data_IF_810079891937
#
_entry.id   IF_810079891937
#
_cell.length_a   1.000
_cell.length_b   1.000
_cell.length_c   1.000
_cell.angle_alpha   90.00
_cell.angle_beta   90.00
_cell.angle_gamma   90.00
#
_symmetry.space_group_name_H-M   'P 1'
#
loop_
_entity.id
_entity.type
_entity.pdbx_description
1 polymer ?
#
# COMPACT_ATOMS: atom_id res chain seq x y z
N UNK A 1 -7.26 -2.18 2.69
CA UNK A 1 -8.01 -1.18 1.88
C UNK A 1 -7.22 -0.83 0.19
N UNK A 2 -8.15 -1.04 -0.59
CA UNK A 2 -7.38 -0.29 -1.76
C UNK A 2 -8.09 1.49 -1.96
N UNK A 3 -7.12 2.10 -2.87
CA UNK A 3 -7.16 3.26 -3.08
C UNK A 3 -7.31 3.74 -4.94
N UNK A 4 -8.76 3.38 -5.36
CA UNK A 4 -8.28 4.18 -6.76
C UNK A 4 -8.66 5.39 -6.85
N UNK A 5 -7.62 6.03 -7.73
CA UNK A 5 -7.32 7.34 -7.63
C UNK A 5 -7.07 7.42 -9.29
N UNK A 6 -7.87 8.88 -9.95
CA UNK A 6 -7.37 9.17 -11.31
C UNK A 6 -6.33 10.63 -10.91
N UNK A 7 -5.28 10.38 -11.16
CA UNK A 7 -4.07 11.28 -11.23
C UNK A 7 -4.20 12.56 -12.34
N UNK A 8 -4.26 13.85 -11.80
CA UNK A 8 -4.42 14.98 -12.79
C UNK A 8 -3.83 15.05 -14.34
N UNK A 9 -4.21 15.40 -14.88
CA UNK A 9 -3.85 15.82 -16.44
C UNK A 9 -2.86 14.24 -16.73
N UNK A 10 -3.50 13.17 -16.28
CA UNK A 10 -2.88 11.65 -16.74
C UNK A 10 -4.35 10.95 -16.96
N UNK A 11 -4.50 10.27 -17.90
CA UNK A 11 -5.37 9.42 -19.05
C UNK A 11 -5.45 8.18 -18.29
N UNK A 12 -5.36 7.84 -17.47
CA UNK A 12 -4.91 6.37 -16.39
C UNK A 12 -5.44 6.67 -15.09
N UNK A 13 -6.26 5.24 -14.47
CA UNK A 13 -6.65 5.21 -13.20
C UNK A 13 -5.95 4.75 -12.61
N UNK A 14 -5.20 5.13 -11.39
CA UNK A 14 -3.85 4.09 -10.47
C UNK A 14 -5.05 3.28 -9.13
N UNK A 15 -5.22 1.75 -9.40
CA UNK A 15 -5.28 1.04 -8.00
C UNK A 15 -4.17 1.11 -7.59
N UNK A 16 -4.15 1.24 -5.79
CA UNK A 16 -3.00 1.11 -4.92
C UNK A 16 -3.68 0.80 -3.58
N UNK A 17 -2.48 0.39 -2.65
CA UNK A 17 -2.37 -0.25 -1.24
C UNK A 17 -1.20 -0.22 -0.79
N UNK A 18 -1.57 0.61 0.34
CA UNK A 18 -0.14 0.93 1.38
C UNK A 18 -0.60 0.08 2.23
N UNK A 19 0.33 -0.62 2.38
CA UNK A 19 0.35 -1.27 4.13
C UNK A 19 1.28 -1.12 5.12
N UNK A 20 1.01 -1.08 6.34
CA UNK A 20 2.15 -0.39 7.55
C UNK A 20 2.16 -1.47 8.35
N UNK A 21 3.54 -2.15 8.65
CA UNK A 21 3.84 -3.21 9.52
C UNK A 21 3.61 -3.06 10.39
N UNK A 22 3.40 -4.28 11.20
CA UNK A 22 2.92 -3.81 12.75
C UNK A 22 4.29 -3.79 13.74
N UNK A 23 3.58 -3.10 14.70
CA UNK A 23 5.04 -2.57 15.74
C UNK A 23 5.94 -3.79 16.62
N UNK A 24 4.88 -4.66 16.80
CA UNK A 24 5.67 -5.92 17.15
C UNK A 24 6.58 -7.05 16.16
N UNK A 25 6.15 -6.29 14.59
CA UNK A 25 7.16 -6.96 13.83
C UNK A 25 8.03 -6.22 13.36
N UNK A 26 7.81 -4.30 13.52
CA UNK A 26 9.09 -4.01 13.31
C UNK A 26 10.08 -3.89 14.33
N UNK A 27 10.14 -4.49 15.64
CA UNK A 27 10.90 -4.55 17.04
C UNK A 27 11.66 -6.25 16.53
N UNK A 28 10.64 -7.08 16.14
CA UNK A 28 11.45 -8.50 15.75
C UNK A 28 12.58 -8.07 14.78
N UNK A 29 12.42 -7.31 13.31
CA UNK A 29 13.13 -6.52 12.65
C UNK A 29 14.23 -6.02 13.02
N UNK A 30 13.78 -5.34 13.71
CA UNK A 30 15.02 -4.70 14.02
C UNK A 30 16.23 -5.59 15.33
N UNK A 31 15.70 -6.30 16.07
CA UNK A 31 16.37 -8.17 16.52
C UNK A 31 17.37 -8.72 16.00
N UNK A 32 16.67 -9.30 14.45
CA UNK A 32 17.14 -9.61 13.43
C UNK A 32 18.30 -8.93 12.67
N UNK A 33 17.77 -7.19 12.55
CA UNK A 33 19.03 -7.09 11.95
C UNK A 33 20.22 -6.72 12.87
N UNK A 34 20.10 -6.69 13.86
CA UNK A 34 21.01 -6.47 14.80
C UNK A 34 21.70 -7.93 15.00
N UNK A 35 21.20 -9.05 15.15
CA UNK A 35 21.87 -10.17 15.81
C UNK A 35 22.38 -10.88 14.28
N UNK A 36 21.52 -10.99 13.48
CA UNK A 36 22.20 -11.55 12.02
C UNK A 36 21.86 -10.34 10.78
N UNK A 37 22.77 -9.70 10.34
CA UNK A 37 23.05 -8.74 9.42
C UNK A 37 22.70 -9.14 8.22
N UNK A 38 23.14 -10.66 7.58
CA UNK A 38 23.56 -11.13 6.43
C UNK A 38 22.16 -11.85 6.25
N UNK A 39 21.54 -12.82 6.99
CA UNK A 39 20.42 -13.24 7.12
C UNK A 39 19.15 -11.89 7.18
N UNK A 40 19.20 -10.75 7.47
CA UNK A 40 18.20 -9.63 7.25
C UNK A 40 18.48 -9.06 5.83
N UNK A 41 19.90 -8.68 5.42
CA UNK A 41 19.63 -8.51 3.93
C UNK A 41 19.66 -9.65 3.28
N UNK A 42 19.50 -10.84 3.44
CA UNK A 42 18.63 -11.90 2.30
C UNK A 42 17.39 -11.66 2.30
N UNK A 43 16.61 -11.99 3.60
CA UNK A 43 15.38 -11.53 3.51
C UNK A 43 14.88 -10.19 3.05
N UNK A 44 15.26 -9.20 3.08
CA UNK A 44 15.31 -8.01 2.50
C UNK A 44 14.86 -7.65 0.75
N UNK A 45 16.02 -8.79 0.53
CA UNK A 45 16.59 -9.37 -0.90
C UNK A 45 15.36 -10.01 -1.47
N UNK A 46 14.98 -10.91 -0.98
CA UNK A 46 13.92 -12.17 -1.25
C UNK A 46 12.42 -11.09 -1.25
N UNK A 47 12.17 -10.52 -0.54
CA UNK A 47 10.97 -9.68 -0.42
C UNK A 47 10.97 -8.84 -1.46
N UNK A 48 12.26 -7.87 -1.89
CA UNK A 48 12.09 -7.34 -3.22
C UNK A 48 11.71 -7.91 -4.69
N UNK A 49 12.67 -9.31 -4.24
CA UNK A 49 12.59 -10.25 -5.90
C UNK A 49 10.77 -10.92 -5.88
N UNK A 50 9.96 -11.16 -4.53
CA UNK A 50 8.30 -11.73 -4.60
C UNK A 50 7.64 -10.31 -4.97
N UNK A 51 7.98 -8.96 -4.42
CA UNK A 51 7.45 -7.87 -5.30
C UNK A 51 7.43 -7.86 -7.08
N UNK A 52 9.17 -7.88 -7.54
CA UNK A 52 9.54 -7.77 -9.06
C UNK A 52 8.35 -8.90 -9.70
N UNK A 53 8.52 -10.24 -9.18
CA UNK A 53 8.02 -10.95 -9.67
C UNK A 53 6.46 -10.92 -9.74
N UNK A 54 6.05 -10.51 -8.53
CA UNK A 54 4.47 -10.34 -8.87
C UNK A 54 4.05 -9.17 -10.02
N UNK A 55 5.06 -8.01 -10.56
CA UNK A 55 4.53 -7.66 -11.56
C UNK A 55 3.55 -6.58 -11.67
N UNK A 56 3.82 -5.86 -10.45
CA UNK A 56 2.88 -4.66 -9.87
C UNK A 56 3.98 -3.79 -9.63
N UNK A 57 3.63 -2.47 -9.86
CA UNK A 57 4.71 -1.62 -9.21
C UNK A 57 4.74 -1.31 -7.90
N UNK A 58 5.24 -1.38 -7.09
CA UNK A 58 5.94 -0.91 -5.58
C UNK A 58 6.85 -0.38 -4.91
N UNK A 59 6.80 -0.51 -3.84
CA UNK A 59 7.32 0.59 -3.12
C UNK A 59 7.69 0.20 -1.76
N UNK A 60 8.87 0.44 -1.17
CA UNK A 60 9.03 -0.27 0.51
C UNK A 60 9.58 1.11 1.09
N UNK A 61 9.69 1.48 2.84
CA UNK A 61 9.80 1.98 3.46
C UNK A 61 10.34 1.64 4.73
N UNK A 62 11.85 1.65 4.77
CA UNK A 62 12.99 1.51 5.23
C UNK A 62 12.70 2.25 6.50
N UNK A 63 12.64 2.16 8.13
CA UNK A 63 12.92 3.27 9.07
C UNK A 63 14.46 3.31 8.97
N UNK A 64 15.10 3.86 10.24
CA UNK A 64 16.09 4.68 10.78
C UNK A 64 16.03 3.43 11.91
N UNK A 65 17.65 3.27 12.16
CA UNK A 65 18.13 2.46 12.94
C UNK A 65 19.24 3.35 13.75
N UNK A 66 19.86 3.62 14.89
CA UNK A 66 20.23 4.59 15.46
C UNK A 66 20.56 5.89 14.44
N UNK A 67 19.38 6.40 13.60
CA UNK A 67 19.57 7.32 12.63
C UNK A 67 20.02 7.75 11.51
N UNK A 68 20.25 6.07 11.24
CA UNK A 68 21.11 5.08 10.04
C UNK A 68 19.85 4.68 9.45
N UNK A 69 19.92 4.98 7.78
CA UNK A 69 19.27 3.53 6.85
C UNK A 69 20.43 3.47 6.28
N UNK A 70 19.71 1.59 5.83
CA UNK A 70 18.45 1.54 6.39
C UNK A 70 17.90 0.73 7.40
N UNK A 71 16.54 1.00 8.19
CA UNK A 71 16.16 0.29 9.52
C UNK A 71 15.03 -0.87 9.10
N UNK A 72 14.43 -1.44 10.01
CA UNK A 72 13.33 -1.98 10.03
C UNK A 72 12.35 -2.07 8.41
N UNK A 73 11.38 -2.76 7.88
CA UNK A 73 10.37 -2.69 7.04
C UNK A 73 9.20 -2.00 7.72
N UNK A 74 9.08 -0.61 7.50
CA UNK A 74 7.85 0.10 8.27
C UNK A 74 6.51 0.12 7.73
N UNK A 75 6.67 0.50 6.21
CA UNK A 75 5.52 0.15 5.09
C UNK A 75 5.66 -0.23 4.02
N UNK A 76 5.24 -0.90 3.58
CA UNK A 76 5.13 -1.35 1.81
C UNK A 76 4.06 -0.62 1.00
N UNK A 77 3.90 -0.46 -0.13
CA UNK A 77 2.80 -0.48 -1.51
C UNK A 77 3.14 -1.27 -2.49
N UNK A 78 1.98 -1.20 -2.66
CA UNK A 78 1.64 -2.04 -4.31
C UNK A 78 0.64 -1.27 -5.50
N UNK A 79 0.88 -1.16 -6.17
CA UNK A 79 -0.07 -0.18 -7.49
C UNK A 79 -0.15 -0.74 -8.95
N UNK A 80 -1.06 0.02 -9.56
CA UNK A 80 -1.35 -0.36 -10.91
C UNK A 80 -1.76 0.43 -11.76
N UNK A 81 -1.32 0.92 -12.48
CA UNK A 81 -2.04 1.83 -13.39
C UNK A 81 -2.59 1.07 -14.51
N UNK A 82 -3.81 1.54 -14.63
CA UNK A 82 -5.09 1.15 -15.93
C UNK A 82 -5.03 2.43 -17.00
N UNK A 83 -4.79 2.39 -17.91
CA UNK A 83 -5.15 3.27 -19.39
C UNK A 83 -6.59 3.65 -19.06
N UNK A 84 -7.23 4.75 -20.05
CA UNK A 84 -8.24 4.46 -19.65
C UNK A 84 -9.09 4.18 -21.17
N UNK A 85 -8.27 3.96 -22.52
CA UNK A 85 -8.30 2.96 -23.58
C UNK A 85 -8.47 1.69 -23.40
N UNK A 86 -8.15 1.71 -22.10
CA UNK A 86 -7.70 0.13 -21.56
C UNK A 86 -8.60 -0.47 -20.43
N UNK A 87 -9.33 0.26 -20.16
CA UNK A 87 -10.24 0.03 -18.70
C UNK A 87 -11.38 -0.81 -19.12
N UNK A 88 -11.38 -1.78 -18.57
CA UNK A 88 -12.55 -3.16 -18.14
C UNK A 88 -12.75 -3.15 -17.35
N UNK A 89 -14.33 -3.86 -16.84
CA UNK A 89 -14.13 -4.62 -15.89
C UNK A 89 -13.89 -6.00 -15.79
N UNK A 90 -12.98 -6.62 -16.81
CA UNK A 90 -12.01 -7.83 -16.40
C UNK A 90 -10.77 -6.97 -15.85
N UNK A 91 -10.29 -6.20 -16.93
CA UNK A 91 -8.87 -5.31 -16.87
C UNK A 91 -9.01 -4.88 -15.20
N UNK A 92 -10.19 -4.55 -14.83
CA UNK A 92 -9.83 -3.76 -13.22
C UNK A 92 -10.11 -5.02 -12.48
N UNK A 93 -10.64 -6.13 -12.36
CA UNK A 93 -10.51 -7.00 -11.90
C UNK A 93 -9.80 -7.78 -11.26
N UNK A 94 -8.46 -8.26 -12.50
CA UNK A 94 -7.40 -8.77 -12.86
C UNK A 94 -6.42 -8.02 -12.18
N UNK A 95 -6.35 -6.59 -12.45
CA UNK A 95 -5.44 -5.56 -11.29
C UNK A 95 -5.84 -5.61 -10.34
N UNK A 96 -6.84 -5.28 -9.74
CA UNK A 96 -7.33 -6.04 -7.91
C UNK A 96 -6.73 -7.42 -7.61
N UNK A 97 -7.11 -8.55 -8.65
CA UNK A 97 -6.29 -9.76 -8.11
C UNK A 97 -5.07 -9.69 -7.69
N UNK A 98 -4.36 -9.20 -8.95
CA UNK A 98 -2.82 -8.86 -8.91
C UNK A 98 -2.39 -8.44 -7.79
N UNK A 99 -2.83 -7.06 -7.58
CA UNK A 99 -2.31 -6.30 -6.00
C UNK A 99 -2.96 -7.26 -5.20
N UNK A 100 -3.77 -7.78 -5.04
CA UNK A 100 -3.80 -8.90 -3.99
C UNK A 100 -3.64 -9.61 -3.39
N UNK A 101 -2.65 -10.45 -4.71
CA UNK A 101 -1.68 -11.27 -4.31
C UNK A 101 -0.63 -10.77 -4.06
N UNK A 102 -0.46 -9.95 -4.80
CA UNK A 102 1.59 -8.89 -4.52
C UNK A 102 1.30 -8.83 -3.08
N UNK A 103 0.15 -8.39 -2.61
CA UNK A 103 0.32 -7.64 -1.02
C UNK A 103 0.31 -9.14 0.17
N UNK A 104 -0.60 -9.80 -0.44
CA UNK A 104 -0.70 -11.45 0.82
C UNK A 104 0.19 -11.79 0.87
N UNK A 105 0.94 -12.05 -0.34
CA UNK A 105 2.53 -12.12 -0.35
C UNK A 105 3.36 -11.89 0.46
N UNK A 106 3.70 -10.60 0.36
CA UNK A 106 4.49 -10.01 1.71
C UNK A 106 3.79 -10.04 2.97
N UNK A 107 2.36 -9.52 3.14
CA UNK A 107 2.24 -9.99 4.49
C UNK A 107 2.47 -11.24 5.17
N UNK A 108 2.30 -12.67 4.21
CA UNK A 108 2.04 -13.93 4.59
C UNK A 108 4.26 -14.17 5.04
N UNK A 109 4.76 -13.66 4.13
CA UNK A 109 5.93 -13.77 4.11
C UNK A 109 6.36 -12.51 5.84
N UNK A 110 6.03 -11.81 6.35
CA UNK A 110 6.20 -11.04 6.97
C UNK A 110 5.77 -11.99 8.41
N UNK A 111 4.48 -12.41 8.31
CA UNK A 111 4.29 -12.89 9.57
C UNK A 111 4.75 -14.19 9.54
N UNK A 112 5.15 -15.40 8.91
CA UNK A 112 5.94 -16.30 8.74
C UNK A 112 7.53 -15.88 9.52
N UNK A 113 8.12 -15.06 9.17
CA UNK A 113 9.73 -14.72 10.03
C UNK A 113 9.11 -13.78 11.00
N UNK A 114 8.23 -13.37 11.33
CA UNK A 114 8.25 -12.60 12.15
C UNK A 114 7.23 -12.43 13.28
N UNK A 115 5.76 -13.32 13.04
CA UNK A 115 5.30 -13.59 14.02
C UNK A 115 3.54 -12.97 13.51
N UNK A 116 2.68 -12.88 14.05
CA UNK A 116 1.53 -12.60 13.73
C UNK A 116 1.69 -10.99 14.28
N UNK A 117 1.94 -10.39 14.61
CA UNK A 117 2.59 -9.31 15.50
C UNK A 117 1.46 -8.60 16.58
N UNK A 118 1.38 -7.76 17.35
CA UNK A 118 0.50 -7.25 18.24
C UNK A 118 -0.94 -6.65 18.26
N UNK A 119 -0.98 -6.43 16.91
CA UNK A 119 -1.98 -6.05 16.30
C UNK A 119 -2.47 -4.32 15.96
N UNK A 120 -1.10 -3.84 16.45
CA UNK A 120 -0.98 -2.20 16.17
C UNK A 120 -0.06 -2.17 15.41
N UNK A 121 -0.34 -1.07 14.24
CA UNK A 121 0.37 -0.26 13.22
C UNK A 121 1.76 0.42 13.88
N UNK A 122 2.68 -0.19 13.43
CA UNK A 122 4.08 0.66 13.80
C UNK A 122 4.00 1.81 13.42
N UNK A 123 5.30 2.69 13.57
CA UNK A 123 5.61 3.91 13.00
C UNK A 123 6.05 3.68 11.87
N UNK A 124 6.17 4.84 11.00
CA UNK A 124 6.29 5.17 9.56
C UNK A 124 7.00 6.85 9.48
N UNK A 125 8.30 6.66 9.87
CA UNK A 125 9.54 7.70 10.05
C UNK A 125 9.44 8.87 9.03
N UNK A 126 9.45 8.72 7.60
CA UNK A 126 9.13 10.16 6.97
C UNK A 126 7.72 10.51 6.92
N UNK A 127 6.80 9.31 7.49
CA UNK A 127 5.23 10.09 7.58
C UNK A 127 5.11 11.37 8.67
N UNK A 128 5.63 10.59 9.74
CA UNK A 128 5.37 11.75 10.79
C UNK A 128 6.03 13.04 10.57
N UNK A 129 7.08 13.09 9.95
CA UNK A 129 7.80 14.37 9.25
C UNK A 129 6.89 14.95 8.41
N UNK A 130 6.32 14.75 7.29
CA UNK A 130 5.75 15.08 6.77
C UNK A 130 4.65 15.36 7.61
N UNK A 131 3.88 15.24 8.32
CA UNK A 131 2.60 15.35 8.79
C UNK A 131 2.94 16.47 9.64
N UNK A 132 4.08 16.78 10.60
CA UNK A 132 4.19 17.68 11.08
C UNK A 132 4.90 19.03 10.70
N UNK A 133 5.17 18.93 8.90
CA UNK A 133 5.48 20.45 8.37
C UNK A 133 4.42 20.46 8.04
N UNK A 134 3.38 19.73 7.23
CA UNK A 134 1.92 19.83 6.99
C UNK A 134 1.35 20.63 8.14
N UNK A 135 1.41 20.17 9.20
CA UNK A 135 0.27 20.66 10.00
C UNK A 135 0.78 22.05 10.70
N UNK A 136 2.20 22.16 10.44
CA UNK A 136 3.39 23.91 10.45
C UNK A 136 2.74 24.98 9.20
N UNK A 137 2.75 24.24 8.02
CA UNK A 137 2.21 25.00 6.69
C UNK A 137 0.39 24.96 6.97
N UNK A 138 -0.04 24.49 7.23
CA UNK A 138 -1.57 24.46 7.46
C UNK A 138 -2.07 26.04 8.71
N UNK A 139 -1.27 26.49 9.54
CA UNK A 139 -1.44 27.30 10.68
C UNK A 139 -1.14 28.49 9.69
N UNK A 140 -1.06 28.71 8.36
CA UNK A 140 -0.25 29.93 7.93
C UNK A 140 -1.00 30.25 6.56
N UNK A 141 -2.71 29.75 6.23
CA UNK A 141 -3.56 30.30 5.53
C UNK A 141 -4.65 29.35 5.28
N UNK A 142 -5.76 30.29 5.63
CA UNK A 142 -6.69 29.18 5.13
C UNK A 142 -6.87 28.97 3.94
N UNK A 143 -7.15 27.75 3.26
CA UNK A 143 -7.50 27.29 2.27
C UNK A 143 -8.62 27.15 1.78
N UNK A 144 -9.37 28.03 1.21
CA UNK A 144 -11.14 27.22 0.48
C UNK A 144 -10.87 26.03 0.16
N UNK A 145 -11.32 25.20 0.72
CA UNK A 145 -11.84 23.75 0.42
C UNK A 145 -12.85 23.59 -0.61
N UNK A 146 -12.77 23.94 -1.90
CA UNK A 146 -14.06 23.84 -2.79
C UNK A 146 -13.97 21.60 -2.58
N UNK A 147 -15.09 21.72 -2.03
CA UNK A 147 -15.95 20.55 -1.86
C UNK A 147 -15.96 20.31 -2.87
N UNK A 148 -16.00 19.34 -3.68
CA UNK A 148 -16.45 18.95 -4.71
C UNK A 148 -17.37 17.76 -4.06
N UNK A 149 -18.36 18.56 -4.15
CA UNK A 149 -19.63 17.76 -4.58
C UNK A 149 -19.93 16.85 -5.50
N UNK A 150 -19.28 15.38 -5.68
CA UNK A 150 -19.38 15.03 -6.37
C UNK A 150 -21.28 14.01 -6.31
N UNK A 151 -21.75 14.96 -7.30
CA UNK A 151 -23.58 14.28 -7.20
C UNK A 151 -23.46 13.03 -7.95
N UNK A 152 -23.87 12.15 -6.65
CA UNK A 152 -24.13 10.91 -7.49
C UNK A 152 -25.09 9.98 -7.95
N UNK A 153 -25.29 10.22 -9.55
CA UNK A 153 -26.59 9.73 -10.18
C UNK A 153 -27.12 8.51 -9.34
N UNK A 154 -28.15 8.60 -8.95
CA UNK A 154 -28.88 7.27 -7.93
C UNK A 154 -28.74 5.86 -9.19
N UNK A 155 -29.26 6.33 -10.66
CA UNK A 155 -28.99 6.09 -11.66
C UNK A 155 -27.74 4.44 -11.81
N UNK A 156 -26.74 4.80 -11.33
CA UNK A 156 -25.80 3.92 -11.15
C UNK A 156 -25.44 3.31 -10.04
N UNK A 157 -26.90 2.62 -9.75
CA UNK A 157 -26.90 1.19 -8.54
C UNK A 157 -26.20 0.32 -8.86
N UNK A 158 -24.93 -0.20 -8.80
CA UNK A 158 -24.36 -1.59 -8.61
C UNK A 158 -24.97 -2.35 -7.91
N UNK A 159 -26.30 -3.24 -8.32
CA UNK A 159 -26.66 -3.99 -7.87
C UNK A 159 -27.94 -4.91 -8.27
N UNK A 160 -28.54 -4.04 -9.44
CA UNK A 160 -29.97 -3.84 -9.47
C UNK A 160 -30.31 -5.00 -10.81
N UNK A 161 -29.18 -5.87 -11.13
CA UNK A 161 -28.84 -6.46 -12.51
C UNK A 161 -27.76 -7.96 -12.35
N UNK A 162 -27.82 -8.49 -10.77
CA UNK A 162 -27.28 -9.38 -10.60
C UNK A 162 -28.25 -10.77 -10.53
N UNK A 163 -28.99 -11.48 -11.40
CA UNK A 163 -29.21 -12.67 -11.79
C UNK A 163 -28.61 -14.03 -11.49
N UNK A 164 -29.03 -14.57 -10.30
CA UNK A 164 -28.25 -15.73 -10.18
C UNK A 164 -28.41 -17.03 -10.77
N UNK A 165 -29.53 -16.77 -11.43
CA UNK A 165 -29.67 -17.98 -12.84
C UNK A 165 -28.82 -18.12 -14.06
N UNK A 166 -28.49 -16.89 -13.95
CA UNK A 166 -27.56 -17.09 -15.35
C UNK A 166 -25.93 -18.14 -14.95
N UNK A 167 -25.66 -18.82 -13.70
CA UNK A 167 -24.71 -19.15 -14.00
C UNK A 167 -24.83 -20.69 -13.40
N UNK A 168 -25.86 -21.10 -13.40
CA UNK A 168 -26.47 -22.44 -13.32
C UNK A 168 -26.16 -23.55 -14.57
#
# INVERSE_FOLDING_TARGET
MFAVVVPKNRDLVAISSMTRVDEGQQNEMTNHMTEDKDGWAEWIHEARLQLINSAVDWGIHMGHKDNKKPGPLQAFNVSLPIWFDGITKNEFMHSLRRLWLAKLGIIHEIKYSYGPGIGKPGPVDDWEKSKSARAQASQSKPVEQESLEVEFDEKMSFGTSFDPSEWA
#
